data_IF_458010538097
#
_entry.id   IF_458010538097
#
_cell.length_a   1.000
_cell.length_b   1.000
_cell.length_c   1.000
_cell.angle_alpha   90.00
_cell.angle_beta   90.00
_cell.angle_gamma   90.00
#
_symmetry.space_group_name_H-M   'P 1'
#
loop_
_entity.id
_entity.type
_entity.pdbx_description
1 polymer ?
#
# COMPACT_ATOMS: atom_id res chain seq x y z
N UNK A 1 4.96 -9.51 -5.68
CA UNK A 1 4.42 -8.58 -5.32
C UNK A 1 3.41 -7.92 -6.00
N UNK A 2 2.64 -7.90 -6.68
CA UNK A 2 1.24 -7.43 -7.59
C UNK A 2 1.21 -6.03 -7.38
N UNK A 3 0.98 -5.15 -8.59
CA UNK A 3 0.30 -4.05 -8.67
C UNK A 3 -1.10 -4.08 -9.97
N UNK A 4 -2.14 -3.60 -9.06
CA UNK A 4 -3.06 -3.17 -10.19
C UNK A 4 -3.09 -1.91 -10.97
N UNK A 5 -3.46 -2.21 -12.09
CA UNK A 5 -3.39 -0.87 -13.10
C UNK A 5 -3.83 0.43 -12.20
N UNK A 6 -4.53 0.66 -11.66
CA UNK A 6 -4.91 2.03 -10.26
C UNK A 6 -3.76 2.23 -9.70
N UNK A 7 -2.89 0.76 -8.84
CA UNK A 7 -1.74 1.10 -8.25
C UNK A 7 -0.55 1.45 -8.87
N UNK A 8 -0.69 1.01 -10.09
CA UNK A 8 0.39 1.39 -11.14
C UNK A 8 0.58 2.85 -11.22
N UNK A 9 -0.88 3.69 -12.05
CA UNK A 9 -1.34 4.58 -12.07
C UNK A 9 -0.71 5.37 -10.60
N UNK A 10 -1.24 5.25 -9.69
CA UNK A 10 -0.89 6.15 -8.43
C UNK A 10 0.80 6.21 -8.00
N UNK A 11 1.24 4.71 -8.53
CA UNK A 11 2.80 5.02 -8.40
C UNK A 11 3.34 6.14 -9.26
N UNK A 12 3.53 6.55 -10.07
CA UNK A 12 3.23 7.24 -11.08
C UNK A 12 2.56 8.49 -10.87
N UNK A 13 1.90 9.24 -10.17
CA UNK A 13 1.19 10.23 -9.66
C UNK A 13 2.37 10.25 -8.45
N UNK A 14 2.71 9.50 -7.68
CA UNK A 14 2.99 9.84 -6.75
C UNK A 14 4.79 9.97 -6.71
N UNK A 15 5.42 9.28 -7.64
CA UNK A 15 6.78 9.54 -7.93
C UNK A 15 7.05 11.18 -8.39
N UNK A 16 5.71 11.90 -9.15
CA UNK A 16 5.37 13.11 -9.69
C UNK A 16 5.42 13.99 -8.72
N UNK A 17 4.71 13.81 -7.85
CA UNK A 17 4.62 14.83 -6.84
C UNK A 17 5.87 14.89 -5.89
N UNK A 18 6.08 14.46 -5.25
CA UNK A 18 7.25 14.33 -4.57
C UNK A 18 8.07 13.32 -4.00
N UNK A 19 9.62 13.75 -4.10
CA UNK A 19 10.47 12.48 -4.03
C UNK A 19 10.32 11.63 -2.90
N UNK A 20 9.91 12.90 -2.06
CA UNK A 20 10.15 12.02 -0.37
C UNK A 20 8.81 11.24 -0.22
N UNK A 21 7.60 11.55 -1.36
CA UNK A 21 6.73 10.44 -1.12
C UNK A 21 6.90 9.21 -1.59
N UNK A 22 7.94 9.13 -2.98
CA UNK A 22 8.02 8.34 -3.31
C UNK A 22 8.89 7.57 -2.42
N UNK A 23 10.21 7.97 -1.62
CA UNK A 23 11.01 7.01 -0.94
C UNK A 23 10.18 6.32 0.04
N UNK A 24 9.07 7.27 0.89
CA UNK A 24 8.50 6.81 2.00
C UNK A 24 7.55 5.08 1.30
N UNK A 25 7.40 5.70 0.02
CA UNK A 25 6.23 4.15 0.05
C UNK A 25 7.16 3.36 -0.85
N UNK A 26 8.14 3.79 -1.36
CA UNK A 26 9.26 2.70 -1.81
C UNK A 26 9.52 1.65 -0.41
N UNK A 27 9.69 2.94 1.09
CA UNK A 27 9.99 1.97 2.10
C UNK A 27 8.71 0.99 2.58
N UNK A 28 7.82 1.73 2.21
CA UNK A 28 6.70 0.88 3.25
C UNK A 28 6.66 -0.56 2.10
N UNK A 29 6.82 -0.43 0.62
CA UNK A 29 6.79 -1.62 -0.22
C UNK A 29 7.61 -2.55 0.26
N UNK A 30 9.05 -2.04 0.28
CA UNK A 30 9.85 -2.80 1.31
C UNK A 30 9.55 -3.88 2.47
N UNK A 31 8.79 -3.08 3.01
CA UNK A 31 8.22 -3.99 4.20
C UNK A 31 7.30 -4.78 4.32
N UNK A 32 6.47 -4.39 3.31
CA UNK A 32 5.73 -5.35 2.90
C UNK A 32 6.25 -6.29 2.15
N UNK A 33 7.01 -6.77 1.56
CA UNK A 33 7.93 -7.88 0.70
C UNK A 33 8.74 -8.86 1.61
N UNK A 34 8.84 -8.18 2.96
CA UNK A 34 9.95 -9.08 4.09
C UNK A 34 8.68 -9.46 4.84
N UNK A 35 7.63 -8.75 5.47
CA UNK A 35 6.83 -9.37 6.45
C UNK A 35 5.68 -8.22 5.89
N UNK A 36 4.50 -8.53 5.33
CA UNK A 36 3.42 -7.75 5.32
C UNK A 36 2.41 -7.21 6.62
N UNK A 37 2.85 -7.86 7.75
CA UNK A 37 2.44 -8.14 8.80
C UNK A 37 2.94 -6.95 10.19
N UNK A 38 4.54 -6.68 9.90
CA UNK A 38 5.33 -5.75 10.49
C UNK A 38 4.45 -4.59 11.17
N UNK A 39 4.84 -4.64 12.51
CA UNK A 39 4.66 -3.10 13.33
C UNK A 39 5.56 -2.95 14.17
N UNK A 40 6.18 -1.95 14.39
CA UNK A 40 5.84 -0.65 13.42
C UNK A 40 6.58 -0.66 12.05
N UNK A 41 5.17 0.40 11.11
CA UNK A 41 4.32 0.88 11.81
C UNK A 41 3.10 0.32 11.58
N UNK A 42 2.04 1.23 11.89
CA UNK A 42 0.85 0.43 11.92
C UNK A 42 0.23 0.46 10.81
N UNK A 43 -0.67 -0.67 11.04
CA UNK A 43 -2.13 -0.67 9.79
C UNK A 43 -3.22 -0.97 9.90
N UNK A 44 -4.31 -0.96 8.88
CA UNK A 44 -5.53 -0.83 9.53
C UNK A 44 -6.43 -1.80 9.03
N UNK A 45 -7.20 -3.47 9.05
CA UNK A 45 -7.85 -3.39 8.75
C UNK A 45 -8.82 -3.21 8.20
N UNK A 46 -9.79 -3.22 6.92
CA UNK A 46 -10.48 -2.67 6.41
C UNK A 46 -11.95 -3.53 5.82
N UNK A 47 -12.79 -2.79 6.34
CA UNK A 47 -14.28 -3.48 6.24
C UNK A 47 -15.04 -3.30 5.05
N UNK A 48 -16.13 -3.88 5.03
CA UNK A 48 -17.13 -3.49 4.12
C UNK A 48 -16.74 -3.81 2.59
N UNK A 49 -16.80 -3.44 1.48
CA UNK A 49 -16.52 -3.87 0.50
C UNK A 49 -14.87 -4.09 0.20
N UNK A 50 -14.32 -3.50 1.51
CA UNK A 50 -12.54 -3.44 1.06
C UNK A 50 -12.22 -4.83 2.15
N UNK A 51 -13.12 -5.49 3.24
CA UNK A 51 -12.77 -6.82 3.78
C UNK A 51 -11.96 -7.55 3.50
N UNK A 52 -10.85 -7.77 3.92
CA UNK A 52 -9.50 -8.42 3.55
C UNK A 52 -8.63 -8.07 3.07
N UNK A 53 -8.59 -6.36 2.45
CA UNK A 53 -7.57 -5.50 2.57
C UNK A 53 -7.33 -4.96 3.64
N UNK A 54 -5.79 -4.26 3.22
CA UNK A 54 -5.14 -3.47 4.92
C UNK A 54 -4.78 -1.85 4.24
N UNK A 55 -4.52 -1.07 5.40
CA UNK A 55 -3.93 0.23 4.96
C UNK A 55 -3.22 0.72 5.54
N UNK A 56 -1.54 1.01 5.40
CA UNK A 56 -0.87 2.00 5.78
C UNK A 56 -0.56 3.08 5.37
N UNK A 57 -0.50 3.78 6.50
CA UNK A 57 -0.22 5.51 6.13
C UNK A 57 0.93 5.94 5.19
N UNK A 58 1.10 6.51 4.40
CA UNK A 58 2.28 6.88 3.36
C UNK A 58 2.51 8.43 3.81
N UNK A 59 1.50 9.10 4.11
CA UNK A 59 1.40 10.75 4.68
C UNK A 59 0.03 11.01 5.35
N UNK A 60 -0.01 11.93 5.46
CA UNK A 60 -1.33 12.52 6.02
C UNK A 60 -2.47 12.23 4.85
N UNK A 61 -2.06 12.30 3.08
CA UNK A 61 -3.08 12.51 2.36
C UNK A 61 -3.13 10.93 2.05
N UNK A 62 -2.20 10.27 1.32
CA UNK A 62 -2.28 9.40 1.31
C UNK A 62 -2.01 7.73 1.45
N UNK A 63 -2.51 6.91 1.29
CA UNK A 63 -2.38 5.18 1.71
C UNK A 63 -1.37 4.34 0.92
N UNK A 64 -0.85 3.19 1.37
CA UNK A 64 -0.76 2.33 0.89
C UNK A 64 -2.03 0.85 1.01
N UNK A 65 -2.95 0.91 0.12
CA UNK A 65 -4.03 -0.40 0.29
C UNK A 65 -3.26 -1.73 -0.57
N UNK A 66 -3.94 -2.71 0.63
CA UNK A 66 -3.15 -4.37 -0.05
C UNK A 66 -3.73 -5.11 0.33
N UNK A 67 -3.65 -6.16 -0.69
CA UNK A 67 -4.04 -7.77 0.24
C UNK A 67 -3.03 -8.82 0.04
N UNK A 68 -3.19 -9.28 1.17
CA UNK A 68 -2.22 -10.57 1.60
C UNK A 68 -3.11 -11.80 1.37
N UNK A 69 -2.29 -12.61 -0.30
CA UNK A 69 -2.66 -13.37 -0.86
C UNK A 69 -1.63 -14.96 0.12
N UNK A 70 -2.42 -15.23 1.29
CA UNK A 70 -1.58 -16.47 2.16
C UNK A 70 -1.08 -17.72 1.24
N UNK A 71 -2.02 -18.11 0.63
CA UNK A 71 -1.44 -19.43 -0.23
C UNK A 71 -0.36 -18.97 -1.15
N UNK A 72 -0.38 -17.98 -1.62
CA UNK A 72 0.19 -17.64 -2.32
C UNK A 72 1.72 -16.78 -2.09
N UNK A 73 1.64 -16.79 -0.85
CA UNK A 73 2.41 -15.65 -0.16
C UNK A 73 2.93 -14.94 -0.98
N UNK A 74 1.77 -13.54 -1.69
CA UNK A 74 1.75 -12.67 -2.60
C UNK A 74 1.38 -11.33 -1.87
N UNK A 75 1.72 -10.36 -1.94
CA UNK A 75 0.96 -9.43 -1.40
C UNK A 75 0.63 -8.32 -2.81
N UNK A 76 -0.49 -8.25 -3.17
CA UNK A 76 -1.11 -7.26 -3.33
C UNK A 76 -1.79 -6.23 -3.80
N UNK A 77 -1.08 -4.96 -4.12
CA UNK A 77 -0.98 -3.11 -4.13
C UNK A 77 -2.23 -3.11 -5.08
N UNK A 78 -3.29 -2.49 -4.05
CA UNK A 78 -4.78 -1.89 -4.48
C UNK A 78 -4.46 -0.47 -5.16
N UNK A 79 -3.77 0.05 -4.02
CA UNK A 79 -4.18 1.90 -4.39
C UNK A 79 -2.59 2.42 -3.81
N UNK A 80 -1.63 3.53 -3.68
CA UNK A 80 -1.07 4.58 -3.76
C UNK A 80 -1.53 5.86 -3.43
N UNK A 81 -2.28 6.43 -3.72
CA UNK A 81 -2.37 7.60 -4.28
C UNK A 81 -3.32 8.15 -2.81
N UNK A 82 -4.47 8.40 -2.93
CA UNK A 82 -5.12 8.25 -2.23
C UNK A 82 -5.79 7.77 -0.75
N UNK A 83 -6.32 8.59 0.37
CA UNK A 83 -7.37 8.24 0.74
C UNK A 83 -8.27 7.12 0.35
N UNK A 84 -8.92 6.10 0.94
CA UNK A 84 -9.91 5.12 -0.11
C UNK A 84 -11.19 5.80 0.88
N UNK A 85 -11.94 6.55 0.40
CA UNK A 85 -13.20 6.49 0.72
C UNK A 85 -14.16 5.47 1.19
#
# INVERSE_FOLDING_TARGET
>A
MLFTRQAQRDARKLASASPALKAKAEHLLALLHSDPFQRPPSYEALVGDLKGAYSRRINIQHRLVYQVLDEEQIVKVLRLWRHYA
#
